data_IF_752964439560
#
_entry.id   IF_752964439560
#
_cell.length_a   1.000
_cell.length_b   1.000
_cell.length_c   1.000
_cell.angle_alpha   90.00
_cell.angle_beta   90.00
_cell.angle_gamma   90.00
#
_symmetry.space_group_name_H-M   'P 1'
#
loop_
_entity.id
_entity.type
_entity.pdbx_description
1 polymer ?
#
# COMPACT_ATOMS: atom_id res chain seq x y z
N UNK A 1 -5.50 -16.72 -18.18
CA UNK A 1 -6.01 -15.04 -17.92
C UNK A 1 -7.57 -15.29 -17.68
N UNK A 2 -7.68 -14.98 -16.21
CA UNK A 2 -9.61 -14.82 -15.91
C UNK A 2 -9.83 -13.64 -16.40
N UNK A 3 -11.04 -14.03 -17.12
CA UNK A 3 -11.47 -12.84 -17.81
C UNK A 3 -12.20 -12.01 -16.73
N UNK A 4 -12.51 -10.56 -16.37
CA UNK A 4 -13.05 -9.86 -15.69
C UNK A 4 -14.10 -9.71 -16.16
N UNK A 5 -15.48 -10.40 -15.40
CA UNK A 5 -16.83 -10.32 -16.23
C UNK A 5 -17.79 -9.08 -16.05
N UNK A 6 -17.49 -8.13 -14.73
CA UNK A 6 -17.94 -7.09 -14.09
C UNK A 6 -16.98 -6.19 -13.94
N UNK A 7 -17.43 -4.53 -13.95
CA UNK A 7 -16.78 -4.00 -13.48
C UNK A 7 -16.72 -3.87 -11.71
N UNK A 8 -17.75 -4.46 -11.42
CA UNK A 8 -17.86 -4.93 -9.73
C UNK A 8 -16.49 -6.01 -9.32
N UNK A 9 -15.93 -6.39 -10.37
CA UNK A 9 -15.10 -7.88 -9.83
C UNK A 9 -13.53 -6.94 -10.03
N UNK A 10 -13.26 -5.76 -10.22
CA UNK A 10 -12.08 -5.03 -10.28
C UNK A 10 -12.14 -4.14 -9.30
N UNK A 11 -10.71 -4.15 -8.78
CA UNK A 11 -10.46 -3.23 -7.13
C UNK A 11 -9.19 -2.13 -7.63
N UNK A 12 -9.18 -1.06 -7.72
CA UNK A 12 -7.77 -0.40 -7.93
C UNK A 12 -6.99 -0.09 -6.70
N UNK A 13 -5.87 -0.30 -6.24
CA UNK A 13 -5.76 -0.33 -4.76
C UNK A 13 -4.41 0.38 -5.31
N UNK A 14 -4.02 1.63 -4.36
CA UNK A 14 -2.93 2.05 -4.89
C UNK A 14 -2.18 2.21 -3.19
N UNK A 15 -0.78 1.39 -3.19
CA UNK A 15 0.12 2.04 -2.34
C UNK A 15 0.34 3.41 -2.11
N UNK A 16 0.71 4.02 -0.80
CA UNK A 16 0.87 5.44 -0.65
C UNK A 16 1.89 5.37 0.58
N UNK A 17 3.00 6.54 0.68
CA UNK A 17 3.69 6.45 2.32
C UNK A 17 5.22 7.50 1.04
N UNK A 18 6.35 7.35 2.53
CA UNK A 18 7.29 8.42 2.38
C UNK A 18 8.06 7.08 1.13
N UNK A 19 9.09 7.68 0.15
CA UNK A 19 9.97 7.44 0.12
C UNK A 19 11.10 6.91 0.74
N UNK A 20 11.24 5.45 0.34
CA UNK A 20 11.83 4.23 1.35
C UNK A 20 11.14 3.26 2.27
N UNK A 21 9.57 4.08 2.59
CA UNK A 21 8.96 3.01 3.39
C UNK A 21 8.76 1.39 3.35
N UNK A 22 8.73 1.53 2.06
CA UNK A 22 8.87 0.06 1.61
C UNK A 22 7.52 -0.18 0.75
N UNK A 23 6.96 0.63 0.39
CA UNK A 23 6.23 0.31 -0.55
C UNK A 23 6.27 -0.23 -1.96
N UNK A 24 7.56 -0.32 -2.53
CA UNK A 24 7.91 -0.90 -4.10
C UNK A 24 8.74 -2.61 -3.64
N UNK A 25 8.92 -2.56 -1.84
CA UNK A 25 9.28 -4.03 -1.47
C UNK A 25 8.00 -4.32 -1.28
N UNK A 26 7.00 -4.09 -0.30
CA UNK A 26 5.73 -4.61 -0.35
C UNK A 26 4.70 -5.03 -1.69
N UNK A 27 4.97 -4.21 -2.84
CA UNK A 27 4.25 -4.34 -3.98
C UNK A 27 4.81 -5.63 -4.77
N UNK A 28 5.95 -6.07 -5.00
CA UNK A 28 7.04 -6.73 -5.41
C UNK A 28 6.61 -7.93 -4.42
N UNK A 29 6.94 -8.32 -3.52
CA UNK A 29 6.40 -9.25 -2.61
C UNK A 29 4.57 -9.66 -2.66
N UNK A 30 4.09 -8.97 -3.01
CA UNK A 30 2.22 -9.22 -3.50
C UNK A 30 2.66 -9.76 -4.89
N UNK A 31 3.14 -9.62 -5.52
CA UNK A 31 2.76 -9.72 -6.90
C UNK A 31 3.84 -11.39 -6.79
N UNK A 32 4.97 -11.30 -6.44
CA UNK A 32 5.67 -12.54 -5.90
C UNK A 32 4.43 -13.87 -5.70
N UNK A 33 4.22 -13.36 -4.45
CA UNK A 33 3.14 -14.47 -3.46
C UNK A 33 2.10 -15.09 -4.73
N UNK A 34 1.91 -13.95 -5.84
CA UNK A 34 0.23 -14.15 -6.14
C UNK A 34 0.61 -14.53 -7.75
N UNK A 35 1.81 -13.92 -8.42
CA UNK A 35 2.28 -14.73 -9.91
C UNK A 35 3.17 -15.63 -9.56
N UNK A 36 2.93 -17.11 -10.19
CA UNK A 36 4.28 -17.98 -10.34
C UNK A 36 5.41 -17.52 -11.16
N UNK A 37 6.68 -17.45 -10.74
CA UNK A 37 7.36 -17.62 -11.42
C UNK A 37 7.77 -15.71 -11.99
N UNK A 38 6.71 -15.11 -10.89
CA UNK A 38 7.50 -13.54 -10.91
C UNK A 38 9.07 -13.30 -9.84
N UNK A 39 9.70 -12.62 -10.74
CA UNK A 39 11.38 -12.71 -10.66
C UNK A 39 11.56 -11.18 -10.53
N UNK A 40 10.17 -10.33 -10.37
CA UNK A 40 10.86 -8.70 -10.40
C UNK A 40 11.39 -8.08 -11.85
N UNK A 41 11.24 -7.48 -12.38
CA UNK A 41 11.49 -7.04 -13.63
C UNK A 41 12.32 -5.29 -14.15
N UNK A 42 12.52 -4.86 -12.85
CA UNK A 42 12.36 -3.12 -12.82
C UNK A 42 14.15 -2.87 -12.39
N UNK A 43 14.64 -1.73 -12.66
CA UNK A 43 15.34 -1.15 -12.32
C UNK A 43 14.79 -0.01 -11.02
N UNK A 44 15.27 -0.05 -9.52
CA UNK A 44 14.96 0.66 -8.69
C UNK A 44 14.79 2.14 -8.67
N UNK A 45 15.54 2.27 -9.95
CA UNK A 45 15.79 4.25 -10.06
C UNK A 45 14.03 4.84 -11.12
N UNK A 46 14.29 3.54 -12.69
CA UNK A 46 12.56 4.11 -12.63
C UNK A 46 11.59 3.35 -11.88
N UNK A 47 11.78 3.01 -10.90
CA UNK A 47 10.19 2.65 -9.99
C UNK A 47 10.25 4.09 -9.23
N UNK A 48 11.40 4.77 -8.67
CA UNK A 48 11.42 5.92 -7.72
C UNK A 48 10.57 7.23 -8.46
N UNK A 49 10.27 6.99 -9.72
CA UNK A 49 9.87 8.45 -10.79
C UNK A 49 8.58 8.27 -10.91
N UNK A 50 7.78 6.91 -11.42
CA UNK A 50 6.84 6.77 -11.92
C UNK A 50 5.94 5.69 -11.06
N UNK A 51 4.55 6.47 -11.57
CA UNK A 51 3.48 5.25 -11.01
C UNK A 51 3.55 3.43 -12.02
N UNK A 52 4.05 2.87 -10.91
CA UNK A 52 3.83 1.17 -11.52
C UNK A 52 2.36 0.55 -11.73
N UNK A 53 2.13 -0.01 -12.16
CA UNK A 53 0.80 -0.70 -12.37
C UNK A 53 1.13 -2.53 -12.53
N UNK A 54 0.47 -3.35 -11.53
CA UNK A 54 0.33 -4.71 -11.63
C UNK A 54 -1.32 -5.42 -11.55
N UNK A 55 -1.59 -5.84 -12.21
CA UNK A 55 -2.65 -6.99 -11.49
C UNK A 55 -2.17 -7.96 -11.18
N UNK A 56 -3.48 -8.71 -10.04
CA UNK A 56 -3.63 -9.56 -8.96
C UNK A 56 -4.74 -9.98 -9.08
N UNK A 57 -4.60 -11.34 -9.97
CA UNK A 57 -6.07 -12.44 -9.76
C UNK A 57 -5.80 -12.80 -8.62
N UNK A 58 -7.25 -13.17 -8.26
CA UNK A 58 -7.68 -13.97 -6.56
C UNK A 58 -7.42 -15.70 -7.50
N UNK A 59 -6.50 -16.47 -6.93
CA UNK A 59 -6.14 -17.81 -7.07
C UNK A 59 -6.47 -18.24 -6.42
N UNK A 60 -7.68 -19.05 -6.00
CA UNK A 60 -8.60 -19.86 -4.52
C UNK A 60 -8.72 -19.80 -3.32
N UNK A 61 -9.42 -18.59 -3.38
CA UNK A 61 -10.21 -18.23 -2.65
C UNK A 61 -11.08 -18.88 -1.98
N UNK A 62 -11.57 -19.58 -1.07
CA UNK A 62 -12.18 -20.55 -0.64
C UNK A 62 -13.63 -19.71 -0.36
N UNK A 63 -13.06 -18.31 0.04
CA UNK A 63 -14.71 -17.45 -0.13
C UNK A 63 -15.29 -16.75 -1.12
N UNK A 64 -14.79 -17.48 -2.38
CA UNK A 64 -15.96 -17.55 -3.47
C UNK A 64 -15.77 -16.25 -4.49
N UNK A 65 -15.30 -15.05 -3.86
CA UNK A 65 -15.31 -13.58 -4.44
C UNK A 65 -13.97 -13.70 -5.74
N UNK A 66 -14.33 -13.70 -7.14
CA UNK A 66 -13.53 -13.57 -8.05
C UNK A 66 -13.30 -11.86 -8.34
N UNK A 67 -12.50 -11.20 -7.29
CA UNK A 67 -12.22 -10.27 -7.40
C UNK A 67 -10.79 -10.24 -7.85
N UNK A 68 -10.28 -9.20 -8.72
CA UNK A 68 -9.31 -8.66 -9.35
C UNK A 68 -8.62 -7.43 -8.85
N UNK A 69 -7.59 -7.42 -8.26
CA UNK A 69 -6.97 -6.35 -7.90
C UNK A 69 -5.88 -5.88 -8.95
N UNK A 70 -6.12 -3.99 -9.50
CA UNK A 70 -5.11 -4.13 -9.92
C UNK A 70 -4.49 -2.84 -8.62
N UNK A 71 -2.80 -3.46 -8.72
CA UNK A 71 -1.99 -2.72 -7.43
C UNK A 71 -1.58 -1.78 -8.25
N UNK A 72 -1.15 -0.46 -7.41
CA UNK A 72 -0.38 0.63 -8.10
C UNK A 72 0.68 0.90 -7.14
N UNK A 73 1.86 1.15 -7.48
CA UNK A 73 2.78 1.78 -6.73
C UNK A 73 2.96 3.43 -6.90
N UNK A 74 2.50 4.07 -6.21
CA UNK A 74 3.18 5.54 -6.42
C UNK A 74 4.44 5.91 -5.82
N UNK A 75 5.10 6.79 -6.67
CA UNK A 75 6.33 7.51 -6.20
C UNK A 75 5.91 8.03 -4.78
N UNK A 76 6.98 8.03 -3.82
CA UNK A 76 7.11 8.31 -2.39
C UNK A 76 7.91 9.36 -2.57
N UNK A 77 8.84 10.28 -3.64
CA UNK A 77 9.54 11.09 -3.86
C UNK A 77 8.52 12.50 -3.71
N UNK A 78 8.75 13.82 -2.88
CA UNK A 78 7.61 14.95 -2.94
C UNK A 78 7.74 15.47 -4.10
N UNK A 79 8.72 15.31 -4.89
CA UNK A 79 8.58 15.89 -6.10
C UNK A 79 7.52 15.54 -7.51
N UNK A 80 7.05 14.08 -6.75
CA UNK A 80 5.46 13.23 -7.53
C UNK A 80 4.66 13.11 -7.01
N UNK A 81 4.21 14.29 -5.96
CA UNK A 81 3.07 14.56 -5.20
C UNK A 81 1.98 14.77 -5.98
N UNK A 82 1.75 15.25 -7.47
CA UNK A 82 0.60 14.72 -8.48
C UNK A 82 0.70 13.70 -8.58
N UNK A 83 1.75 12.95 -9.21
CA UNK A 83 1.38 11.81 -9.75
C UNK A 83 0.96 10.97 -8.34
N UNK A 84 1.21 10.74 -7.41
CA UNK A 84 0.58 10.43 -6.34
C UNK A 84 -0.85 10.41 -6.26
N UNK A 85 -1.13 11.93 -5.96
CA UNK A 85 -2.92 12.23 -6.16
C UNK A 85 -3.79 11.86 -7.39
N UNK A 86 -3.21 11.56 -9.04
CA UNK A 86 -3.32 10.96 -10.13
C UNK A 86 -3.53 10.01 -9.32
N UNK A 87 -2.98 8.65 -8.78
CA UNK A 87 -2.96 7.57 -8.34
C UNK A 87 -4.25 7.41 -7.52
N UNK A 88 -4.23 7.92 -6.72
CA UNK A 88 -5.16 8.08 -5.62
C UNK A 88 -6.57 8.14 -6.03
N UNK A 89 -6.91 9.48 -7.04
CA UNK A 89 -7.80 9.36 -7.87
C UNK A 89 -8.55 8.37 -8.68
N UNK A 90 -7.48 7.69 -8.94
CA UNK A 90 -7.80 6.16 -10.01
C UNK A 90 -8.29 4.90 -9.23
N UNK A 91 -7.72 5.48 -7.78
CA UNK A 91 -7.99 3.76 -7.37
C UNK A 91 -9.10 3.91 -6.60
N UNK A 92 -9.37 2.64 -6.19
CA UNK A 92 -11.16 2.66 -5.40
C UNK A 92 -10.42 2.24 -4.16
N UNK A 93 -9.56 1.96 -3.58
CA UNK A 93 -8.43 2.21 -2.19
C UNK A 93 -7.35 2.48 -2.04
N UNK A 94 -6.96 3.19 -0.43
CA UNK A 94 -5.67 3.35 -0.52
C UNK A 94 -5.13 2.13 0.54
N UNK A 95 -3.96 1.88 0.06
CA UNK A 95 -3.07 1.11 1.69
C UNK A 95 -1.35 2.22 1.70
N UNK A 96 -1.91 2.76 3.21
CA UNK A 96 -0.70 3.76 3.77
C UNK A 96 0.57 2.97 4.03
N UNK A 97 1.51 3.02 3.82
CA UNK A 97 2.90 1.98 4.06
C UNK A 97 3.60 2.90 5.04
N UNK A 98 4.03 2.49 6.28
CA UNK A 98 4.41 2.97 7.15
C UNK A 98 5.67 2.36 7.78
N UNK A 99 6.63 3.16 7.52
CA UNK A 99 8.23 2.67 8.46
C UNK A 99 8.19 2.32 9.61
N UNK A 100 8.44 1.41 10.31
CA UNK A 100 8.14 1.38 12.07
C UNK A 100 9.66 1.76 12.51
N UNK A 101 10.36 1.88 11.95
CA UNK A 101 11.77 2.80 11.69
C UNK A 101 11.39 4.29 11.58
N UNK A 102 11.31 4.94 10.61
CA UNK A 102 10.33 6.39 10.31
C UNK A 102 9.39 7.08 10.71
N UNK A 103 8.50 5.79 10.96
CA UNK A 103 7.11 6.75 11.52
C UNK A 103 6.15 7.51 10.81
N UNK A 104 5.44 8.22 10.90
CA UNK A 104 4.55 8.70 9.43
C UNK A 104 4.59 10.53 9.73
N UNK A 105 5.35 10.63 8.05
CA UNK A 105 5.64 12.12 7.35
C UNK A 105 4.50 12.56 7.19
N UNK A 106 3.91 14.12 7.58
CA UNK A 106 3.61 15.05 7.03
C UNK A 106 2.50 14.65 5.87
N UNK A 107 3.24 14.40 4.95
CA UNK A 107 2.59 14.26 3.38
C UNK A 107 1.74 13.04 3.10
N UNK A 108 1.95 11.86 4.04
CA UNK A 108 0.99 10.65 4.37
C UNK A 108 -0.05 11.26 5.06
N UNK A 109 0.28 11.77 6.08
CA UNK A 109 -0.85 12.15 7.29
C UNK A 109 -1.72 13.07 6.65
N UNK A 110 -1.15 14.17 5.42
CA UNK A 110 -1.96 14.80 4.86
C UNK A 110 -2.93 14.00 3.57
N UNK A 111 -2.35 12.65 2.93
CA UNK A 111 -3.30 12.38 2.12
C UNK A 111 -4.47 11.15 3.04
N UNK A 112 -3.32 10.48 3.62
CA UNK A 112 -5.17 10.04 4.78
C UNK A 112 -6.09 11.27 5.08
N UNK A 113 -5.89 12.36 5.66
CA UNK A 113 -6.95 13.28 5.31
C UNK A 113 -7.94 13.61 4.27
N UNK A 114 -6.72 13.75 2.93
CA UNK A 114 -7.84 13.85 1.54
C UNK A 114 -8.49 12.69 1.67
N UNK A 115 -8.21 11.28 1.80
CA UNK A 115 -8.87 10.07 1.53
C UNK A 115 -10.30 10.12 2.70
N UNK A 116 -9.96 10.66 3.34
CA UNK A 116 -11.11 10.58 4.55
C UNK A 116 -12.64 11.47 3.89
N UNK A 117 -11.99 13.05 3.73
CA UNK A 117 -13.47 13.98 3.18
C UNK A 117 -13.93 13.23 1.93
N UNK A 118 -13.30 12.25 1.04
CA UNK A 118 -14.01 11.50 0.19
C UNK A 118 -14.67 10.36 0.27
N UNK A 119 -14.73 9.35 1.74
CA UNK A 119 -15.16 8.73 2.48
C UNK A 119 -14.34 7.30 1.46
N UNK A 120 -12.72 7.48 1.03
CA UNK A 120 -12.29 6.56 -0.20
C UNK A 120 -11.75 5.19 1.15
N UNK A 121 -12.00 3.97 1.06
CA UNK A 121 -11.57 3.08 1.61
C UNK A 121 -9.99 2.92 1.97
N UNK A 122 -9.54 2.91 2.94
CA UNK A 122 -8.05 3.00 3.56
C UNK A 122 -7.77 1.68 4.55
N UNK A 123 -6.61 1.74 4.12
CA UNK A 123 -5.78 0.71 5.34
C UNK A 123 -4.16 1.42 5.32
N UNK A 124 -3.75 0.37 6.72
CA UNK A 124 -2.59 0.81 6.70
C UNK A 124 -1.39 -0.57 6.56
N UNK A 125 -0.07 -0.83 6.42
CA UNK A 125 0.80 -1.53 6.45
C UNK A 125 1.98 -0.99 7.32
N UNK A 126 2.29 -1.24 8.52
CA UNK A 126 3.15 -1.05 8.89
C UNK A 126 5.12 -2.30 8.52
N UNK A 127 5.37 -1.68 8.46
CA UNK A 127 6.95 -2.11 7.24
C UNK A 127 8.02 -1.99 8.59
N UNK A 128 9.02 -2.66 7.73
CA UNK A 128 10.40 -2.88 8.75
C UNK A 128 10.82 -3.15 10.07
N UNK A 129 9.58 -3.61 10.00
CA UNK A 129 9.72 -4.76 11.78
C UNK A 129 10.68 -5.69 11.96
N UNK A 130 11.66 -5.58 11.08
CA UNK A 130 12.59 -6.65 11.72
C UNK A 130 14.10 -5.57 11.68
N UNK A 131 13.86 -4.05 12.06
CA UNK A 131 15.42 -3.28 12.04
C UNK A 131 15.35 -2.86 13.33
N UNK A 132 16.47 -2.97 13.82
CA UNK A 132 16.76 -2.50 15.32
C UNK A 132 16.24 -0.93 15.55
N UNK A 133 15.53 -0.22 14.83
CA UNK A 133 15.00 0.66 15.55
C UNK A 133 13.55 0.73 15.48
N UNK A 134 12.93 -0.61 14.91
CA UNK A 134 11.65 -0.95 15.02
C UNK A 134 10.74 -0.97 16.41
N UNK A 135 9.99 -0.15 16.51
CA UNK A 135 9.17 -0.85 17.55
C UNK A 135 7.63 -0.49 16.97
N UNK A 136 7.03 -1.35 17.03
CA UNK A 136 5.26 -1.62 16.56
C UNK A 136 4.24 -1.03 17.52
N UNK A 137 4.68 -0.94 19.01
CA UNK A 137 3.68 -0.05 19.70
C UNK A 137 3.73 1.44 19.99
N UNK A 138 5.36 2.10 19.84
CA UNK A 138 5.17 3.37 19.58
C UNK A 138 4.73 3.46 18.18
N UNK A 139 5.26 2.99 16.96
CA UNK A 139 4.75 3.32 15.79
C UNK A 139 3.30 2.93 15.90
N UNK A 140 2.50 2.36 16.74
CA UNK A 140 0.82 2.15 16.98
C UNK A 140 0.48 3.51 17.04
N UNK A 141 0.89 4.31 18.64
CA UNK A 141 0.60 4.83 18.66
C UNK A 141 0.19 6.52 17.99
N UNK A 142 1.45 6.63 17.32
CA UNK A 142 1.88 7.44 16.47
C UNK A 142 0.90 7.32 14.95
N UNK A 143 0.84 6.41 14.71
CA UNK A 143 -0.29 6.45 13.44
C UNK A 143 -1.90 6.69 14.16
N UNK A 144 -2.39 6.21 15.68
CA UNK A 144 -3.33 7.04 16.52
C UNK A 144 -3.18 8.21 16.67
N UNK A 145 -2.32 9.40 16.26
CA UNK A 145 -2.13 10.55 16.50
C UNK A 145 -2.44 10.96 15.09
N UNK A 146 -1.70 10.49 14.05
CA UNK A 146 -1.49 11.08 12.92
C UNK A 146 -2.92 10.73 11.71
N UNK A 147 -3.76 9.54 11.98
CA UNK A 147 -4.82 9.09 11.23
C UNK A 147 -5.79 8.97 11.82
N UNK A 148 -5.94 9.38 13.30
CA UNK A 148 -6.96 8.88 14.29
C UNK A 148 -7.40 7.71 14.97
N UNK A 149 -7.85 7.89 16.08
CA UNK A 149 -8.51 6.82 17.31
C UNK A 149 -9.07 5.99 16.82
N UNK A 150 -9.82 6.06 15.59
CA UNK A 150 -10.38 4.93 14.83
C UNK A 150 -9.74 3.48 14.19
N UNK A 151 -7.92 3.75 14.06
CA UNK A 151 -7.33 3.09 13.63
C UNK A 151 -6.92 1.84 14.21
N UNK A 152 -7.16 0.85 14.19
CA UNK A 152 -6.99 -0.42 15.48
C UNK A 152 -6.40 -1.49 14.24
N UNK A 153 -5.17 -2.25 14.98
CA UNK A 153 -4.81 -3.44 14.52
C UNK A 153 -5.47 -4.44 13.96
N UNK A 154 -5.21 -4.71 12.92
CA UNK A 154 -6.24 -6.47 12.00
C UNK A 154 -5.02 -7.42 12.59
N UNK A 155 -3.96 -7.36 12.02
CA UNK A 155 -3.16 -8.29 12.51
C UNK A 155 -1.94 -7.71 13.62
N UNK A 156 -1.08 -8.44 14.48
CA UNK A 156 -0.45 -8.11 15.27
C UNK A 156 0.96 -9.12 14.66
N UNK A 157 1.93 -8.75 14.61
CA UNK A 157 3.50 -9.05 14.23
C UNK A 157 3.64 -10.17 15.51
N UNK A 158 4.11 -11.49 15.28
CA UNK A 158 4.93 -12.28 16.09
C UNK A 158 6.63 -11.66 16.16
N UNK A 159 6.62 -10.84 17.13
CA UNK A 159 7.93 -10.64 17.44
C UNK A 159 8.69 -11.97 18.38
N UNK A 160 9.38 -12.25 17.32
CA UNK A 160 10.54 -13.43 17.77
C UNK A 160 11.92 -12.92 18.91
#
# INVERSE_FOLDING_TARGET
>A
MRTVSSPTDLRNVVLVGSAGSGKTTLFENLLRARIPGYRGERDDAERASALTLATIGNHNDTAGSDVVINLLDAPGHPDFYGDLRAGLRAADGAVFVVSAADGVDPITAALWAECAEVNKPRAIVVTKLDTDKADFFATTELIHEAFGAGTHPAYLPLLR
#
